data_IF_608360205639
#
_entry.id   IF_608360205639
#
_cell.length_a   1.000
_cell.length_b   1.000
_cell.length_c   1.000
_cell.angle_alpha   90.00
_cell.angle_beta   90.00
_cell.angle_gamma   90.00
#
_symmetry.space_group_name_H-M   'P 1'
#
loop_
_entity.id
_entity.type
_entity.pdbx_description
1 polymer ?
#
# COMPACT_ATOMS: atom_id res chain seq x y z
N UNK A 1 -9.38 -12.05 -9.98
CA UNK A 1 -9.89 -12.46 -9.20
C UNK A 1 -11.09 -13.26 -9.04
N UNK A 2 -12.00 -12.30 -10.21
CA UNK A 2 -13.73 -13.29 -9.94
C UNK A 2 -13.37 -14.50 -10.33
N UNK A 3 -12.96 -14.74 -11.72
CA UNK A 3 -12.90 -16.28 -12.21
C UNK A 3 -12.19 -17.72 -10.90
N UNK A 4 -11.51 -17.02 -9.85
CA UNK A 4 -11.17 -17.82 -8.66
C UNK A 4 -12.26 -18.10 -7.45
N UNK A 5 -13.19 -16.92 -7.71
CA UNK A 5 -14.52 -16.62 -6.64
C UNK A 5 -15.43 -17.49 -7.23
N UNK A 6 -15.59 -17.66 -8.75
CA UNK A 6 -16.75 -18.28 -9.39
C UNK A 6 -16.71 -19.93 -9.38
N UNK A 7 -15.20 -20.05 -9.03
CA UNK A 7 -14.75 -21.41 -9.00
C UNK A 7 -15.35 -21.80 -7.81
N UNK A 8 -14.61 -21.16 -6.49
CA UNK A 8 -15.31 -21.77 -5.47
C UNK A 8 -16.93 -21.40 -4.71
N UNK A 9 -17.44 -20.74 -5.73
CA UNK A 9 -18.83 -20.55 -5.34
C UNK A 9 -19.56 -21.84 -6.16
N UNK A 10 -19.08 -22.73 -7.39
CA UNK A 10 -19.38 -23.27 -8.17
C UNK A 10 -19.05 -24.85 -7.64
N UNK A 11 -17.48 -24.48 -6.59
CA UNK A 11 -17.59 -26.34 -5.74
C UNK A 11 -17.35 -26.04 -4.59
N UNK A 12 -18.09 -25.62 -3.75
CA UNK A 12 -18.17 -25.48 -2.42
C UNK A 12 -17.50 -26.67 -1.75
N UNK A 13 -16.36 -26.13 -0.88
CA UNK A 13 -15.18 -26.71 -0.05
C UNK A 13 -14.03 -26.92 -1.23
N UNK A 14 -13.85 -26.87 -2.35
CA UNK A 14 -12.66 -26.59 -2.97
C UNK A 14 -11.58 -25.65 -2.31
N UNK A 15 -10.40 -26.40 -1.66
CA UNK A 15 -9.65 -25.38 -1.26
C UNK A 15 -8.91 -24.47 -1.99
N UNK A 16 -8.67 -23.02 -1.78
CA UNK A 16 -8.46 -21.61 -2.68
C UNK A 16 -7.41 -21.99 -3.11
N UNK A 17 -6.33 -22.93 -2.44
CA UNK A 17 -5.12 -23.68 -3.29
C UNK A 17 -5.11 -23.97 -4.67
N UNK A 18 -6.50 -25.17 -5.11
CA UNK A 18 -6.17 -25.81 -5.67
C UNK A 18 -7.14 -24.56 -6.82
N UNK A 19 -8.10 -24.29 -6.65
CA UNK A 19 -8.66 -23.39 -7.23
C UNK A 19 -8.19 -22.03 -8.07
N UNK A 20 -7.43 -21.63 -7.32
CA UNK A 20 -6.02 -21.17 -7.83
C UNK A 20 -5.32 -21.78 -9.03
N UNK A 21 -4.24 -23.10 -8.81
CA UNK A 21 -3.87 -23.70 -9.18
C UNK A 21 -4.71 -24.19 -10.45
N UNK A 22 -5.78 -24.29 -10.55
CA UNK A 22 -6.90 -24.71 -11.79
C UNK A 22 -7.13 -23.61 -12.55
N UNK A 23 -7.31 -22.45 -12.10
CA UNK A 23 -7.47 -21.40 -12.79
C UNK A 23 -5.82 -20.51 -13.63
N UNK A 24 -4.46 -20.72 -12.78
CA UNK A 24 -3.97 -20.15 -13.35
C UNK A 24 -3.03 -21.20 -14.41
N UNK A 25 -3.99 -22.33 -14.50
CA UNK A 25 -3.04 -23.48 -15.29
C UNK A 25 -4.00 -23.36 -16.42
N UNK A 26 -5.41 -22.96 -16.20
CA UNK A 26 -6.35 -22.05 -17.56
C UNK A 26 -5.72 -20.91 -18.19
N UNK A 27 -5.07 -19.49 -17.14
CA UNK A 27 -4.44 -18.48 -17.48
C UNK A 27 -3.16 -18.45 -18.15
N UNK A 28 -2.33 -19.74 -18.00
CA UNK A 28 -1.25 -19.54 -17.85
C UNK A 28 -0.20 -19.27 -16.72
N UNK A 29 -0.95 -18.91 -15.53
CA UNK A 29 -0.54 -18.22 -14.75
C UNK A 29 0.20 -19.42 -13.27
N UNK A 30 1.28 -18.74 -12.31
CA UNK A 30 2.02 -19.37 -11.87
C UNK A 30 0.33 -19.36 -10.68
N UNK A 31 -0.06 -20.85 -10.18
CA UNK A 31 -0.91 -20.62 -9.00
C UNK A 31 -1.00 -20.18 -7.47
N UNK A 32 0.50 -19.87 -7.64
CA UNK A 32 1.21 -19.39 -5.97
C UNK A 32 0.90 -17.81 -6.46
N UNK A 33 1.14 -17.02 -7.28
CA UNK A 33 1.24 -15.73 -7.78
C UNK A 33 -0.51 -15.35 -7.80
N UNK A 34 -1.40 -16.09 -8.32
CA UNK A 34 -2.65 -16.12 -8.24
C UNK A 34 -3.21 -16.33 -6.94
N UNK A 35 -2.61 -16.78 -5.92
CA UNK A 35 -3.00 -16.59 -4.56
C UNK A 35 -2.61 -15.66 -3.70
N UNK A 36 -1.89 -15.37 -4.14
CA UNK A 36 -0.65 -13.96 -3.42
C UNK A 36 -1.85 -13.15 -3.95
N UNK A 37 -2.63 -12.84 -5.12
CA UNK A 37 -3.34 -11.67 -5.07
C UNK A 37 -4.77 -12.26 -4.67
N UNK A 38 -4.82 -13.20 -4.87
CA UNK A 38 -6.35 -13.48 -3.94
C UNK A 38 -6.20 -13.22 -2.06
N UNK A 39 -5.30 -13.49 -1.88
CA UNK A 39 -4.96 -13.10 -0.78
C UNK A 39 -5.22 -11.39 -0.37
N UNK A 40 -4.53 -11.34 -1.34
CA UNK A 40 -4.46 -9.34 -1.45
C UNK A 40 -5.88 -8.66 -1.54
N UNK A 41 -6.56 -9.36 -2.33
CA UNK A 41 -7.99 -9.00 -2.87
C UNK A 41 -8.72 -9.02 -1.50
N UNK A 42 -8.70 -10.14 -0.74
CA UNK A 42 -9.56 -10.56 0.28
C UNK A 42 -9.22 -9.91 1.37
N UNK A 43 -7.81 -8.85 1.13
CA UNK A 43 -7.12 -7.61 1.98
C UNK A 43 -8.21 -6.55 1.90
N UNK A 44 -8.08 -6.19 0.43
CA UNK A 44 -8.39 -5.26 0.08
C UNK A 44 -10.15 -4.92 0.08
N UNK A 45 -11.00 -6.34 0.33
CA UNK A 45 -12.38 -5.90 0.30
C UNK A 45 -12.09 -6.00 1.69
N UNK A 46 -11.77 -6.34 2.76
CA UNK A 46 -11.72 -6.47 4.48
C UNK A 46 -12.51 -7.99 4.49
N UNK A 47 -12.35 -9.14 3.45
CA UNK A 47 -12.84 -10.61 3.79
C UNK A 47 -11.34 -11.04 4.58
N UNK A 48 -10.55 -10.25 4.54
CA UNK A 48 -9.58 -10.69 5.09
C UNK A 48 -9.05 -9.51 6.23
N UNK A 49 -8.22 -9.96 7.80
CA UNK A 49 -7.76 -8.48 8.32
C UNK A 49 -6.48 -8.59 7.40
N UNK A 50 -5.67 -7.29 7.31
CA UNK A 50 -4.39 -6.53 6.94
C UNK A 50 -4.82 -5.15 6.47
N UNK A 51 -3.59 -4.56 6.18
CA UNK A 51 -3.53 -3.39 5.87
C UNK A 51 -3.65 -3.01 4.50
N UNK A 52 -4.67 -2.26 3.98
CA UNK A 52 -5.21 -2.64 2.51
C UNK A 52 -4.21 -1.88 1.44
N UNK A 53 -4.40 -2.22 -0.12
CA UNK A 53 -3.33 -1.26 -0.64
C UNK A 53 -3.41 0.41 -0.55
N UNK A 54 -5.23 0.79 -0.59
CA UNK A 54 -5.31 1.63 -0.44
C UNK A 54 -4.73 2.89 1.10
N UNK A 55 -4.43 1.47 2.08
CA UNK A 55 -3.94 2.24 3.63
C UNK A 55 -2.45 2.59 3.25
N UNK A 56 -1.86 1.19 2.01
CA UNK A 56 -0.54 2.04 1.80
C UNK A 56 0.17 2.66 0.87
N UNK A 57 -0.90 2.95 -0.06
CA UNK A 57 -0.62 4.28 -0.78
C UNK A 57 -0.91 5.77 0.06
N UNK A 58 -2.04 5.88 1.11
CA UNK A 58 -2.19 6.62 1.79
C UNK A 58 -1.10 7.20 2.61
N UNK A 59 -0.47 5.88 3.39
CA UNK A 59 0.95 6.04 4.13
C UNK A 59 2.05 6.67 3.42
N UNK A 60 2.50 5.90 2.07
CA UNK A 60 3.14 6.71 1.27
C UNK A 60 3.48 8.00 0.87
N UNK A 61 1.76 8.83 0.67
CA UNK A 61 1.85 10.03 0.22
C UNK A 61 2.06 11.27 1.48
N UNK A 62 1.22 10.05 2.61
CA UNK A 62 1.69 10.94 4.51
C UNK A 62 3.29 11.00 4.29
N UNK A 63 4.07 9.77 4.19
CA UNK A 63 5.71 9.92 4.92
C UNK A 63 5.97 10.93 3.80
N UNK A 64 5.73 11.20 2.81
CA UNK A 64 6.15 12.11 1.60
C UNK A 64 6.30 13.34 1.91
N UNK A 65 4.83 13.57 2.18
CA UNK A 65 4.35 14.90 2.51
C UNK A 65 5.19 15.74 4.27
N UNK A 66 4.98 14.53 5.15
CA UNK A 66 5.46 14.57 6.58
C UNK A 66 7.99 15.14 6.04
N UNK A 67 8.25 14.39 4.56
CA UNK A 67 9.70 15.20 4.45
C UNK A 67 9.73 16.12 3.95
N UNK A 68 8.86 16.65 2.90
CA UNK A 68 8.66 18.00 2.59
C UNK A 68 8.47 19.03 3.51
N UNK A 69 7.72 18.91 4.76
CA UNK A 69 7.47 19.76 5.17
C UNK A 69 8.37 19.93 6.42
N UNK A 70 9.15 18.52 6.64
CA UNK A 70 10.36 18.75 7.76
C UNK A 70 11.43 19.63 6.84
N UNK A 71 11.75 19.11 5.59
CA UNK A 71 12.42 20.35 4.95
C UNK A 71 12.26 21.34 4.78
N UNK A 72 11.02 21.88 4.82
CA UNK A 72 10.75 23.35 4.67
C UNK A 72 10.73 23.77 6.17
N UNK A 73 10.39 23.30 6.89
CA UNK A 73 10.49 23.85 8.12
C UNK A 73 12.01 23.62 8.85
N UNK A 74 12.97 23.13 8.14
CA UNK A 74 14.85 23.02 8.34
C UNK A 74 15.21 24.12 7.53
N UNK A 75 14.40 24.93 5.90
CA UNK A 75 15.10 26.15 6.15
C UNK A 75 14.40 27.72 6.76
N UNK A 76 13.12 27.07 6.83
CA UNK A 76 12.58 28.42 7.91
C UNK A 76 13.39 28.72 9.27
N UNK A 77 13.43 27.49 10.07
CA UNK A 77 14.47 27.91 11.00
C UNK A 77 15.78 28.27 11.11
N UNK A 78 16.09 27.97 9.57
CA UNK A 78 17.87 28.38 8.81
C UNK A 78 17.52 30.38 9.24
N UNK A 79 16.62 30.33 8.39
CA UNK A 79 16.18 31.55 7.79
C UNK A 79 16.07 32.49 9.06
N UNK A 80 14.39 32.34 9.94
CA UNK A 80 14.60 32.70 11.34
C UNK A 80 16.53 33.05 11.78
N UNK A 81 16.96 32.38 12.08
CA UNK A 81 18.19 32.17 12.80
C UNK A 81 19.49 33.37 12.25
N UNK A 82 19.26 33.12 11.00
CA UNK A 82 19.93 34.09 10.30
C UNK A 82 19.32 35.48 10.46
N UNK A 83 18.33 35.92 10.05
CA UNK A 83 17.46 37.15 10.65
C UNK A 83 18.03 37.65 11.86
N UNK A 84 18.05 36.96 12.71
CA UNK A 84 17.43 37.13 13.74
C UNK A 84 19.36 37.58 14.75
N UNK A 85 20.45 36.96 13.81
CA UNK A 85 21.85 37.62 14.03
C UNK A 85 21.55 38.75 13.29
N UNK A 86 21.54 38.89 12.21
CA UNK A 86 21.72 39.79 11.58
C UNK A 86 20.70 41.43 11.95
N UNK A 87 20.10 41.27 13.00
CA UNK A 87 19.31 42.22 13.60
C UNK A 87 19.80 42.55 15.05
N UNK A 88 20.72 41.44 15.47
CA UNK A 88 21.63 41.16 16.47
C UNK A 88 22.89 42.31 16.27
N UNK A 89 23.57 42.07 15.13
CA UNK A 89 24.30 42.39 15.22
C UNK A 89 24.65 43.99 14.27
N UNK A 90 23.44 44.60 13.91
CA UNK A 90 23.15 45.96 13.78
C UNK A 90 22.79 47.14 14.98
N UNK A 91 22.29 45.99 16.05
CA UNK A 91 22.19 47.28 17.35
C UNK A 91 23.51 47.10 18.39
#
# INVERSE_FOLDING_TARGET
MRLVRDRLAAEPGLPVSRACRLVGEQLGINGDTLRNWVQRDRIDTGDLAGATSADAARLAELEKENRELRRANTILRQASAYFAQAELDRR
#
